data_IF_694698341507
#
_entry.id   IF_694698341507
#
_cell.length_a   1.000
_cell.length_b   1.000
_cell.length_c   1.000
_cell.angle_alpha   90.00
_cell.angle_beta   90.00
_cell.angle_gamma   90.00
#
_symmetry.space_group_name_H-M   'P 1'
#
loop_
_entity.id
_entity.type
_entity.pdbx_description
1 polymer ?
#
# COMPACT_ATOMS: atom_id res chain seq x y z
N UNK A 1 59.72 -49.36 -8.13
CA UNK A 1 59.80 -48.60 -7.98
C UNK A 1 58.45 -47.63 -8.47
N UNK A 2 57.66 -46.91 -7.47
CA UNK A 2 57.26 -45.70 -8.17
C UNK A 2 57.35 -44.74 -6.82
N UNK A 3 57.57 -43.67 -7.53
CA UNK A 3 57.80 -42.44 -6.88
C UNK A 3 56.57 -41.66 -6.17
N UNK A 4 56.79 -40.69 -4.96
CA UNK A 4 55.35 -40.40 -4.77
C UNK A 4 55.80 -39.48 -3.23
N UNK A 5 56.59 -38.40 -3.73
CA UNK A 5 57.03 -37.37 -2.41
C UNK A 5 56.47 -36.37 -2.55
N UNK A 6 55.14 -35.42 -2.24
CA UNK A 6 54.90 -34.28 -2.30
C UNK A 6 54.43 -33.63 -0.78
N UNK A 7 54.79 -33.42 0.06
CA UNK A 7 54.35 -32.70 1.87
C UNK A 7 53.28 -31.58 1.32
N UNK A 8 52.56 -31.01 1.69
CA UNK A 8 52.06 -29.91 2.55
C UNK A 8 51.49 -28.90 1.46
N UNK A 9 50.19 -28.57 1.54
CA UNK A 9 49.73 -27.63 2.27
C UNK A 9 48.18 -27.34 2.97
N UNK A 10 48.13 -26.76 4.43
CA UNK A 10 47.21 -26.89 4.78
C UNK A 10 46.47 -25.47 4.37
N UNK A 11 45.10 -25.59 4.22
CA UNK A 11 44.49 -24.21 3.70
C UNK A 11 43.12 -24.23 4.83
N UNK A 12 43.30 -23.91 5.51
CA UNK A 12 42.18 -23.54 7.25
C UNK A 12 40.46 -23.65 6.38
N UNK A 13 39.58 -24.25 7.25
CA UNK A 13 38.48 -23.79 7.51
C UNK A 13 38.04 -22.81 8.13
N UNK A 14 36.88 -21.79 6.73
CA UNK A 14 36.84 -20.45 7.27
C UNK A 14 35.22 -20.58 7.32
N UNK A 15 34.97 -21.35 8.56
CA UNK A 15 33.46 -20.93 9.01
C UNK A 15 33.13 -19.39 9.31
N UNK A 16 32.49 -19.26 8.00
CA UNK A 16 31.42 -17.65 8.03
C UNK A 16 30.03 -17.98 9.33
N UNK A 17 30.87 -17.31 10.25
CA UNK A 17 29.81 -16.94 10.97
C UNK A 17 28.83 -15.46 10.78
N UNK A 18 27.54 -16.44 10.00
CA UNK A 18 27.04 -15.14 9.45
C UNK A 18 25.77 -15.31 10.67
N UNK A 19 25.37 -14.20 11.33
CA UNK A 19 24.46 -13.53 12.40
C UNK A 19 22.89 -14.55 12.09
N UNK A 20 22.47 -14.34 13.11
CA UNK A 20 20.75 -15.09 12.25
C UNK A 20 20.14 -13.70 12.39
N UNK A 21 19.85 -13.31 10.90
CA UNK A 21 18.86 -12.49 10.50
C UNK A 21 18.04 -12.82 11.07
N UNK A 22 17.19 -12.28 11.74
CA UNK A 22 15.54 -12.74 12.37
C UNK A 22 14.74 -12.07 11.51
N UNK A 23 14.24 -13.22 10.85
CA UNK A 23 13.25 -12.76 9.31
C UNK A 23 12.05 -12.49 10.07
N UNK A 24 11.67 -11.75 10.58
CA UNK A 24 10.08 -11.30 11.10
C UNK A 24 9.25 -11.52 9.38
N UNK A 25 8.73 -12.77 9.48
CA UNK A 25 7.50 -12.82 9.03
C UNK A 25 6.51 -11.31 9.36
N UNK A 26 6.66 -10.53 8.73
CA UNK A 26 5.30 -10.09 8.09
C UNK A 26 4.00 -10.81 7.60
N UNK A 27 3.58 -11.04 8.48
CA UNK A 27 2.53 -11.97 7.41
C UNK A 27 1.91 -11.07 6.50
N UNK A 28 2.11 -11.05 5.44
CA UNK A 28 1.72 -10.26 4.11
C UNK A 28 0.09 -10.81 4.10
N UNK A 29 -0.93 -10.44 4.80
CA UNK A 29 -2.19 -11.11 4.27
C UNK A 29 -2.29 -10.20 3.06
N UNK A 30 -2.38 -10.97 2.17
CA UNK A 30 -2.59 -10.30 0.73
C UNK A 30 -4.29 -9.31 0.92
N UNK A 31 -4.53 -8.49 1.07
CA UNK A 31 -5.71 -7.73 0.80
C UNK A 31 -6.81 -8.42 -0.27
N UNK A 32 -7.56 -9.30 0.21
CA UNK A 32 -8.50 -9.86 -0.61
C UNK A 32 -9.31 -9.16 -1.61
N UNK A 33 -9.11 -7.38 -1.37
CA UNK A 33 -9.71 -6.57 -2.64
C UNK A 33 -8.24 -5.81 -2.89
N UNK A 34 -7.66 -5.68 -4.71
CA UNK A 34 -7.26 -4.79 -4.81
C UNK A 34 -7.71 -3.27 -4.79
N UNK A 35 -6.05 -2.54 -4.09
CA UNK A 35 -6.21 -0.91 -3.73
C UNK A 35 -7.29 -0.27 -5.62
N UNK A 36 -6.65 -0.33 -6.08
CA UNK A 36 -7.23 0.29 -7.62
C UNK A 36 -8.35 -0.11 -7.78
N UNK A 37 -9.29 -1.19 -7.12
CA UNK A 37 -10.82 -1.76 -7.28
C UNK A 37 -11.59 -1.02 -6.26
N UNK A 38 -10.61 -1.41 -4.99
CA UNK A 38 -11.31 -0.44 -3.80
C UNK A 38 -11.17 1.15 -3.83
N UNK A 39 -10.88 2.13 -4.45
CA UNK A 39 -10.75 3.22 -4.92
C UNK A 39 -11.89 3.37 -5.91
N UNK A 40 -11.82 2.82 -7.08
CA UNK A 40 -12.46 3.52 -8.25
C UNK A 40 -13.95 4.23 -8.31
N UNK A 41 -14.60 4.04 -6.99
CA UNK A 41 -16.02 3.84 -6.72
C UNK A 41 -16.15 5.31 -5.64
N UNK A 42 -17.09 6.23 -5.85
CA UNK A 42 -17.01 7.66 -5.48
C UNK A 42 -17.63 7.54 -4.14
N UNK A 43 -18.50 6.34 -3.94
CA UNK A 43 -18.59 6.66 -2.13
C UNK A 43 -18.14 5.60 -1.41
N UNK A 44 -16.93 5.31 -1.52
CA UNK A 44 -15.71 4.49 -1.48
C UNK A 44 -14.93 5.51 -1.09
N UNK A 45 -14.62 6.83 -2.31
CA UNK A 45 -13.60 7.77 -2.01
C UNK A 45 -13.99 8.92 -1.04
N UNK A 46 -15.43 8.87 -1.04
CA UNK A 46 -15.83 9.40 0.04
C UNK A 46 -15.66 9.48 1.81
N UNK A 47 -15.86 8.18 1.83
CA UNK A 47 -15.88 7.33 2.91
C UNK A 47 -14.27 7.79 3.67
N UNK A 48 -13.28 7.48 2.64
CA UNK A 48 -11.56 7.73 2.88
C UNK A 48 -11.94 9.12 3.22
N UNK A 49 -12.04 10.10 2.31
CA UNK A 49 -12.40 11.68 2.46
C UNK A 49 -13.03 11.81 3.87
N UNK A 50 -14.00 11.19 4.22
CA UNK A 50 -14.68 11.28 5.64
C UNK A 50 -14.23 11.06 7.20
N UNK A 51 -13.28 10.06 6.78
CA UNK A 51 -12.47 9.23 7.67
C UNK A 51 -10.99 9.79 8.09
N UNK A 52 -10.74 10.40 6.72
CA UNK A 52 -9.17 11.02 6.97
C UNK A 52 -8.52 11.91 8.43
N UNK A 53 -9.70 12.45 9.16
CA UNK A 53 -9.51 13.23 10.55
C UNK A 53 -10.24 12.72 11.43
N UNK A 54 -10.99 11.91 11.22
CA UNK A 54 -11.55 11.39 12.99
C UNK A 54 -11.91 9.90 12.32
N UNK A 55 -11.56 9.25 13.53
CA UNK A 55 -12.42 7.97 13.60
C UNK A 55 -13.44 7.92 14.29
N UNK A 56 -14.46 7.59 13.61
CA UNK A 56 -16.04 7.42 13.55
C UNK A 56 -16.84 6.43 13.73
N UNK A 57 -18.06 6.03 14.64
CA UNK A 57 -18.88 4.52 14.15
C UNK A 57 -19.55 5.05 13.38
N UNK A 58 -20.09 3.63 13.06
CA UNK A 58 -20.52 3.11 11.57
C UNK A 58 -22.13 4.37 11.68
N UNK A 59 -22.96 4.51 12.73
CA UNK A 59 -23.86 4.87 13.06
C UNK A 59 -23.56 6.55 12.36
N UNK A 60 -22.32 7.21 12.76
CA UNK A 60 -22.53 8.97 12.24
C UNK A 60 -21.69 8.56 10.50
N UNK A 61 -21.68 7.47 10.30
CA UNK A 61 -20.61 7.16 8.93
C UNK A 61 -21.81 7.47 8.01
N UNK A 62 -23.36 6.60 8.51
CA UNK A 62 -24.39 6.37 7.84
C UNK A 62 -24.94 7.73 7.61
N UNK A 63 -25.24 8.28 8.44
CA UNK A 63 -26.02 10.04 8.68
C UNK A 63 -25.57 10.80 7.30
N UNK A 64 -24.13 10.72 6.93
CA UNK A 64 -23.50 11.62 5.86
C UNK A 64 -23.54 10.94 4.16
N UNK A 65 -24.66 9.61 4.30
CA UNK A 65 -24.89 9.63 2.53
C UNK A 65 -26.33 9.21 3.03
N UNK A 66 -27.05 9.21 1.62
CA UNK A 66 -27.92 8.96 1.00
C UNK A 66 -28.52 7.48 0.91
N UNK A 67 -27.27 6.62 0.63
CA UNK A 67 -27.29 4.93 0.22
C UNK A 67 -27.71 4.23 1.51
N UNK A 68 -28.44 2.77 1.61
CA UNK A 68 -28.81 2.42 2.84
C UNK A 68 -27.68 1.95 3.49
N UNK A 69 -27.61 1.92 5.04
CA UNK A 69 -26.73 1.60 6.31
C UNK A 69 -25.79 -0.20 5.20
N UNK A 70 -26.15 -0.98 4.69
CA UNK A 70 -26.26 -2.13 3.94
C UNK A 70 -25.47 -2.06 3.13
N UNK A 71 -25.50 -1.10 2.26
CA UNK A 71 -24.98 -0.51 0.99
C UNK A 71 -23.35 0.14 1.69
N UNK A 72 -23.53 0.99 2.71
CA UNK A 72 -22.12 1.49 3.24
C UNK A 72 -21.35 0.43 4.13
N UNK A 73 -22.13 -0.68 4.92
CA UNK A 73 -21.52 -1.10 5.44
C UNK A 73 -20.80 -2.35 4.03
N UNK A 74 -21.20 -2.71 2.82
CA UNK A 74 -20.93 -3.37 1.75
C UNK A 74 -19.13 -2.88 1.55
N UNK A 75 -19.17 -1.00 1.51
CA UNK A 75 -18.54 -0.18 1.36
C UNK A 75 -17.21 -0.58 1.98
N UNK A 76 -17.37 -0.31 2.91
CA UNK A 76 -16.20 -0.23 4.66
C UNK A 76 -15.81 -2.02 4.60
N UNK A 77 -16.76 -2.85 4.24
CA UNK A 77 -16.24 -4.11 4.05
C UNK A 77 -14.95 -4.12 3.11
N UNK A 78 -15.27 -3.80 2.05
CA UNK A 78 -14.32 -3.68 0.72
C UNK A 78 -12.85 -2.90 1.22
N UNK A 79 -13.35 -1.81 1.44
CA UNK A 79 -12.20 -0.58 1.99
C UNK A 79 -11.49 -1.40 3.13
N UNK A 80 -12.09 -2.19 4.14
CA UNK A 80 -11.15 -2.92 5.44
C UNK A 80 -10.72 -4.13 3.96
N UNK A 81 -10.47 -4.92 3.78
CA UNK A 81 -10.38 -5.94 2.87
C UNK A 81 -8.65 -5.35 2.50
N UNK A 82 -9.17 -4.09 1.73
CA UNK A 82 -7.92 -3.55 0.87
C UNK A 82 -6.70 -2.98 2.16
N UNK A 83 -6.84 -3.19 3.08
CA UNK A 83 -6.49 -2.39 4.10
C UNK A 83 -6.46 -1.02 3.99
N UNK A 84 -7.66 -0.34 3.39
CA UNK A 84 -7.45 1.11 3.27
C UNK A 84 -8.70 1.79 4.75
N UNK A 85 -9.22 0.96 5.91
CA UNK A 85 -9.79 1.20 6.90
C UNK A 85 -9.49 -0.06 7.94
N UNK A 86 -9.38 0.50 9.25
CA UNK A 86 -9.55 -0.49 10.56
C UNK A 86 -10.80 -0.64 11.13
N UNK A 87 -11.26 -1.65 11.22
CA UNK A 87 -12.16 -1.71 11.95
C UNK A 87 -12.24 -2.24 13.37
N UNK A 88 -12.49 -1.46 14.97
CA UNK A 88 -12.26 -1.90 16.00
C UNK A 88 -14.00 -1.27 16.55
N UNK A 89 -14.37 -2.79 17.37
CA UNK A 89 -15.61 -2.98 18.34
C UNK A 89 -14.69 -2.03 19.68
N UNK A 90 -15.99 -0.81 19.69
CA UNK A 90 -15.36 -0.03 20.80
C UNK A 90 -17.02 -0.26 21.78
N UNK A 91 -17.30 -1.19 22.67
CA UNK A 91 -18.22 -1.56 23.59
C UNK A 91 -19.60 -1.77 22.46
N UNK A 92 -20.78 -1.32 21.95
CA UNK A 92 -21.38 -1.42 21.26
C UNK A 92 -21.58 -1.25 19.87
N UNK A 93 -20.76 -0.32 19.40
CA UNK A 93 -20.45 0.35 18.27
C UNK A 93 -18.85 -0.21 18.06
N UNK A 94 -19.48 -0.55 16.92
CA UNK A 94 -17.96 -0.46 15.55
C UNK A 94 -17.37 1.12 15.11
N UNK A 95 -16.38 1.16 15.33
CA UNK A 95 -15.62 2.19 14.97
C UNK A 95 -14.74 2.45 13.47
N UNK A 96 -14.64 3.21 12.57
CA UNK A 96 -13.57 2.89 11.71
C UNK A 96 -12.85 3.96 11.57
N UNK A 97 -11.56 3.73 11.13
CA UNK A 97 -10.54 4.80 10.65
C UNK A 97 -9.39 4.56 10.19
N UNK A 98 -9.42 5.59 9.19
CA UNK A 98 -8.58 5.50 7.88
C UNK A 98 -7.39 5.23 8.33
N UNK A 99 -6.78 4.25 6.77
CA UNK A 99 -5.43 4.05 6.99
C UNK A 99 -4.43 4.56 5.66
N UNK A 100 -3.97 5.41 5.88
CA UNK A 100 -3.27 5.82 4.06
C UNK A 100 -2.02 4.97 3.80
N UNK A 101 -1.80 4.11 4.65
CA UNK A 101 -0.31 3.33 4.48
C UNK A 101 -0.86 2.63 2.99
N UNK A 102 -1.71 1.77 2.68
CA UNK A 102 -2.07 1.08 1.08
C UNK A 102 -1.65 2.10 0.07
N UNK A 103 -2.35 3.37 0.19
CA UNK A 103 -2.21 4.53 -0.84
C UNK A 103 -1.08 4.86 -1.28
N UNK A 104 0.34 4.22 -0.46
CA UNK A 104 1.63 4.46 -1.06
C UNK A 104 1.88 3.46 -1.96
N UNK A 105 1.09 3.00 -2.86
CA UNK A 105 1.12 1.90 -3.92
C UNK A 105 0.66 3.03 -5.13
N UNK A 106 -0.28 3.56 -5.21
CA UNK A 106 -0.94 4.29 -6.21
C UNK A 106 -0.28 5.80 -5.55
N UNK A 107 0.44 5.96 -5.72
CA UNK A 107 1.36 7.27 -5.33
C UNK A 107 2.29 6.87 -6.11
N UNK A 108 3.49 5.69 -5.81
CA UNK A 108 4.53 5.00 -6.88
C UNK A 108 3.67 4.94 -8.15
N UNK A 109 2.64 4.11 -8.38
CA UNK A 109 2.11 4.06 -9.96
C UNK A 109 2.13 5.03 -10.23
N UNK A 110 1.46 6.42 -9.94
CA UNK A 110 1.36 7.85 -10.43
C UNK A 110 2.64 8.12 -11.03
N UNK A 111 3.65 8.40 -9.78
CA UNK A 111 4.62 9.10 -10.16
C UNK A 111 5.36 8.34 -11.76
N UNK A 112 5.08 7.22 -11.73
CA UNK A 112 6.22 6.91 -12.85
C UNK A 112 4.82 7.64 -14.51
N UNK A 113 3.99 8.10 -13.94
CA UNK A 113 3.20 8.91 -15.25
C UNK A 113 3.67 10.33 -15.26
N UNK A 114 4.12 10.99 -14.13
CA UNK A 114 4.67 11.95 -14.05
C UNK A 114 5.60 12.62 -15.30
N UNK A 115 6.73 12.03 -15.15
CA UNK A 115 7.58 12.06 -16.50
C UNK A 115 7.11 12.36 -17.88
N UNK A 116 5.55 11.58 -18.30
CA UNK A 116 4.67 11.99 -19.44
C UNK A 116 4.29 13.01 -19.10
N UNK A 117 3.91 13.83 -17.88
CA UNK A 117 3.41 15.03 -18.14
C UNK A 117 4.18 16.27 -18.18
N UNK A 118 5.45 15.64 -17.84
CA UNK A 118 6.72 16.96 -18.18
C UNK A 118 7.03 17.19 -19.12
N UNK A 119 7.32 15.88 -20.32
CA UNK A 119 7.58 16.05 -21.35
C UNK A 119 6.08 16.89 -22.48
N UNK A 120 4.96 16.47 -22.05
CA UNK A 120 3.90 17.34 -22.69
C UNK A 120 3.53 18.91 -22.37
N UNK A 121 4.11 18.98 -20.86
CA UNK A 121 4.21 20.63 -20.17
C UNK A 121 5.50 21.29 -21.27
N UNK A 122 6.50 20.46 -21.12
CA UNK A 122 7.88 20.97 -21.58
C UNK A 122 7.40 21.14 -23.06
N UNK A 123 7.12 20.22 -23.98
CA UNK A 123 6.82 20.58 -25.69
C UNK A 123 5.74 21.99 -25.65
N UNK A 124 4.15 21.97 -24.48
CA UNK A 124 3.45 23.22 -25.29
C UNK A 124 4.02 23.87 -25.00
N UNK A 125 5.33 24.19 -23.74
CA UNK A 125 5.79 25.68 -23.20
C UNK A 125 6.24 25.98 -24.83
N UNK A 126 7.87 25.26 -25.43
CA UNK A 126 8.51 25.82 -26.19
C UNK A 126 7.63 26.19 -27.48
N UNK A 127 6.80 25.43 -27.84
CA UNK A 127 5.53 25.77 -28.88
C UNK A 127 4.75 27.39 -28.64
N UNK A 128 4.61 27.36 -27.58
CA UNK A 128 3.85 28.96 -26.77
C UNK A 128 5.25 29.88 -27.03
N UNK A 129 6.67 29.86 -26.61
CA UNK A 129 7.53 30.51 -26.72
C UNK A 129 8.06 30.86 -28.00
N UNK A 130 7.74 29.60 -29.00
CA UNK A 130 8.21 29.99 -30.11
C UNK A 130 7.13 30.59 -31.14
N UNK A 131 6.42 31.03 -30.86
CA UNK A 131 5.07 31.81 -31.59
C UNK A 131 4.74 33.41 -31.05
N UNK A 132 5.81 33.83 -30.16
CA UNK A 132 6.39 35.54 -29.58
C UNK A 132 7.64 36.03 -30.45
#
# INVERSE_FOLDING_TARGET
MCTGLWTVDGRKSSKKNSLPISRNKVATTHPKHDIFQAIADPNRRKLLTLLMNKEMPIAEITKSFTISRTAVNKHLHVLYDAGLVKSQKVGRETRYTFQPEPLAEIREWLAFFDQYWDKRLAALKEYVEDKE
#
